data_IF_053072523051
#
_entry.id   IF_053072523051
#
_cell.length_a   1.000
_cell.length_b   1.000
_cell.length_c   1.000
_cell.angle_alpha   90.00
_cell.angle_beta   90.00
_cell.angle_gamma   90.00
#
_symmetry.space_group_name_H-M   'P 1'
#
loop_
_entity.id
_entity.type
_entity.pdbx_description
1 polymer ?
#
# COMPACT_ATOMS: atom_id res chain seq x y z
N UNK A 1 -13.37 8.43 5.66
CA UNK A 1 -13.90 9.11 4.57
C UNK A 1 -13.28 8.82 3.25
N UNK A 2 -11.65 9.00 3.11
CA UNK A 2 -10.65 9.27 2.59
C UNK A 2 -10.33 8.33 1.77
N UNK A 3 -10.11 7.14 2.46
CA UNK A 3 -9.39 5.76 2.38
C UNK A 3 -10.49 5.16 1.39
N UNK A 4 -11.99 5.13 1.58
CA UNK A 4 -12.74 4.24 0.40
C UNK A 4 -12.76 5.06 -1.20
N UNK A 5 -13.05 6.66 -1.03
CA UNK A 5 -12.55 7.00 -2.28
C UNK A 5 -11.26 6.95 -3.19
N UNK A 6 -10.35 6.76 -2.29
CA UNK A 6 -8.96 6.29 -2.60
C UNK A 6 -9.03 4.99 -3.12
N UNK A 7 -9.70 4.45 -2.56
CA UNK A 7 -9.78 2.69 -3.27
C UNK A 7 -10.87 2.25 -4.24
N UNK A 8 -12.32 3.30 -4.68
CA UNK A 8 -12.31 3.17 -5.32
C UNK A 8 -12.11 4.04 -6.95
N UNK A 9 -11.09 5.34 -6.48
CA UNK A 9 -10.76 5.96 -7.61
C UNK A 9 -9.49 4.69 -8.38
N UNK A 10 -8.80 3.90 -7.49
CA UNK A 10 -7.66 3.12 -7.83
C UNK A 10 -8.31 1.96 -8.69
N UNK A 11 -9.42 1.52 -8.49
CA UNK A 11 -10.17 0.64 -8.86
C UNK A 11 -10.83 0.62 -10.28
N UNK A 12 -11.15 2.25 -9.96
CA UNK A 12 -11.95 2.97 -11.62
C UNK A 12 -10.52 3.16 -12.60
N UNK A 13 -9.17 3.51 -12.25
CA UNK A 13 -8.08 3.73 -13.05
C UNK A 13 -7.38 2.32 -13.22
N UNK A 14 -8.29 0.86 -12.86
CA UNK A 14 -8.02 -0.79 -13.54
C UNK A 14 -8.85 -0.51 -14.15
N UNK A 15 -10.11 -0.21 -14.02
CA UNK A 15 -11.00 -0.52 -14.92
C UNK A 15 -11.02 0.25 -16.32
N UNK A 16 -10.44 1.19 -15.91
CA UNK A 16 -10.11 1.84 -17.49
C UNK A 16 -8.36 1.76 -18.22
N UNK A 17 -7.85 1.01 -17.60
CA UNK A 17 -6.92 0.72 -17.95
C UNK A 17 -7.47 -0.56 -19.23
N UNK A 18 -7.87 -1.63 -18.42
CA UNK A 18 -8.08 -2.92 -19.03
C UNK A 18 -9.48 -2.79 -20.42
N UNK A 19 -10.52 -1.75 -19.87
CA UNK A 19 -10.75 -0.86 -21.41
C UNK A 19 -9.99 -0.71 -22.19
N UNK A 20 -8.93 -0.30 -21.89
CA UNK A 20 -8.04 0.20 -23.14
C UNK A 20 -7.44 -0.62 -23.58
N UNK A 21 -6.99 -1.48 -23.00
CA UNK A 21 -6.13 -3.24 -23.33
C UNK A 21 -7.38 -3.84 -24.29
N UNK A 22 -8.64 -3.93 -24.02
CA UNK A 22 -9.31 -4.74 -24.57
C UNK A 22 -9.96 -3.68 -25.73
N UNK A 23 -10.38 -3.12 -25.95
CA UNK A 23 -10.84 -2.32 -27.22
C UNK A 23 -9.93 -1.61 -27.52
N UNK A 24 -8.85 -0.63 -27.19
CA UNK A 24 -8.31 0.28 -28.40
C UNK A 24 -6.89 -0.82 -28.42
N UNK A 25 -6.37 -1.23 -27.71
CA UNK A 25 -5.10 -2.48 -27.48
C UNK A 25 -4.94 -3.85 -28.25
N UNK A 26 -6.29 -3.77 -28.57
CA UNK A 26 -6.76 -5.46 -28.54
C UNK A 26 -5.58 -6.19 -28.26
N UNK A 27 -5.50 -6.33 -26.84
CA UNK A 27 -4.21 -7.13 -25.66
C UNK A 27 -5.36 -8.23 -25.30
N UNK A 28 -4.78 -9.55 -25.10
CA UNK A 28 -5.71 -10.73 -23.98
C UNK A 28 -5.09 -9.93 -22.91
N UNK A 29 -6.54 -9.87 -22.27
CA UNK A 29 -6.92 -9.74 -20.85
C UNK A 29 -6.66 -10.99 -19.93
N UNK A 30 -5.48 -11.29 -18.77
CA UNK A 30 -5.44 -12.26 -18.08
C UNK A 30 -6.43 -12.53 -16.90
N UNK A 31 -7.60 -12.29 -16.77
CA UNK A 31 -8.49 -11.96 -15.85
C UNK A 31 -7.80 -12.23 -14.58
N UNK A 32 -7.87 -14.12 -14.53
CA UNK A 32 -7.09 -14.86 -13.36
C UNK A 32 -6.65 -13.84 -12.36
N UNK A 33 -5.24 -13.41 -13.17
CA UNK A 33 -4.29 -12.63 -12.49
C UNK A 33 -4.51 -11.47 -11.54
N UNK A 34 -5.31 -10.57 -12.63
CA UNK A 34 -6.64 -9.09 -12.68
C UNK A 34 -7.31 -9.55 -10.98
N UNK A 35 -7.81 -10.19 -10.94
CA UNK A 35 -9.24 -11.00 -10.14
C UNK A 35 -8.00 -11.75 -8.88
N UNK A 36 -6.85 -12.32 -9.03
CA UNK A 36 -5.96 -12.32 -8.00
C UNK A 36 -5.37 -11.17 -6.92
N UNK A 37 -4.67 -10.57 -8.03
CA UNK A 37 -3.88 -9.07 -7.87
C UNK A 37 -4.80 -8.33 -7.05
N UNK A 38 -6.15 -8.33 -7.13
CA UNK A 38 -6.98 -7.09 -6.46
C UNK A 38 -7.43 -7.72 -5.28
N UNK A 39 -7.64 -9.19 -5.39
CA UNK A 39 -7.87 -9.88 -4.15
C UNK A 39 -6.73 -10.60 -3.01
N UNK A 40 -5.23 -10.20 -3.26
CA UNK A 40 -4.29 -10.62 -2.86
C UNK A 40 -3.71 -9.64 -1.80
N UNK A 41 -4.48 -9.97 -0.44
CA UNK A 41 -4.15 -9.30 0.93
C UNK A 41 -4.80 -8.62 1.60
N UNK A 42 -6.29 -8.55 0.86
CA UNK A 42 -7.13 -7.65 1.11
C UNK A 42 -8.05 -8.15 2.41
N UNK A 43 -8.29 -9.45 2.50
CA UNK A 43 -8.70 -9.75 3.68
C UNK A 43 -8.11 -10.02 5.19
N UNK A 44 -6.68 -10.22 5.46
CA UNK A 44 -6.15 -10.37 6.41
C UNK A 44 -5.24 -8.86 6.82
N UNK A 45 -5.61 -7.99 5.35
CA UNK A 45 -4.71 -6.82 5.67
C UNK A 45 -5.87 -5.81 6.20
N UNK A 46 -7.25 -6.16 6.20
CA UNK A 46 -8.09 -5.15 6.78
C UNK A 46 -7.99 -5.48 8.30
N UNK A 47 -7.86 -6.27 8.68
CA UNK A 47 -7.71 -6.99 10.40
C UNK A 47 -6.10 -6.71 10.39
N UNK A 48 -5.13 -6.63 9.83
CA UNK A 48 -4.04 -6.46 10.69
C UNK A 48 -3.78 -4.76 10.25
N UNK A 49 -4.39 -4.15 9.42
CA UNK A 49 -5.04 -2.66 9.01
C UNK A 49 -5.36 -1.89 10.27
N UNK A 50 -7.00 -2.70 10.73
CA UNK A 50 -7.42 -2.51 12.56
C UNK A 50 -6.21 -2.17 13.42
N UNK A 51 -5.28 -3.40 13.37
CA UNK A 51 -4.05 -3.44 14.50
C UNK A 51 -3.47 -2.13 14.38
N UNK A 52 -3.00 -2.03 13.19
CA UNK A 52 -1.97 -0.74 13.23
C UNK A 52 -2.72 0.50 13.35
N UNK A 53 -4.13 0.65 13.08
CA UNK A 53 -4.43 1.99 13.30
C UNK A 53 -4.54 2.14 15.08
N UNK A 54 -5.47 0.72 15.43
CA UNK A 54 -5.07 0.91 17.04
C UNK A 54 -4.01 1.22 17.90
N UNK A 55 -2.55 0.40 17.44
CA UNK A 55 -1.69 0.67 17.86
C UNK A 55 -0.89 2.49 17.67
N UNK A 56 -1.30 2.81 16.31
CA UNK A 56 -0.85 3.82 16.24
C UNK A 56 -1.65 5.19 16.88
N UNK A 57 -2.93 5.08 17.66
CA UNK A 57 -3.74 5.36 17.90
C UNK A 57 -3.15 5.46 19.61
N UNK A 58 -2.85 4.67 20.19
CA UNK A 58 -2.42 4.17 21.19
C UNK A 58 -1.09 4.86 22.00
N UNK A 59 -0.26 5.23 20.78
CA UNK A 59 1.13 5.32 20.54
C UNK A 59 1.07 7.01 20.56
N UNK A 60 0.35 7.51 20.05
CA UNK A 60 -0.15 9.06 19.41
C UNK A 60 -0.62 9.84 21.00
N UNK A 61 -1.64 9.22 21.27
CA UNK A 61 -1.98 9.23 22.87
C UNK A 61 -1.18 9.40 24.29
N UNK A 62 -0.37 8.48 24.26
CA UNK A 62 0.15 8.22 25.18
C UNK A 62 2.34 8.83 24.96
N UNK A 63 2.14 8.49 23.99
CA UNK A 63 3.59 9.22 23.66
C UNK A 63 4.09 10.23 22.80
N UNK A 64 2.80 10.73 22.37
CA UNK A 64 2.81 12.28 21.71
C UNK A 64 4.06 13.25 22.72
N UNK A 65 5.19 13.27 21.45
CA UNK A 65 5.54 14.37 21.92
C UNK A 65 5.52 16.49 21.83
N UNK A 66 4.59 16.62 20.75
CA UNK A 66 3.67 17.82 20.14
C UNK A 66 5.03 18.72 19.55
N UNK A 67 5.94 17.79 19.45
CA UNK A 67 7.57 18.48 18.59
C UNK A 67 6.48 19.59 17.74
N UNK A 68 5.26 18.94 16.77
CA UNK A 68 4.77 20.16 15.51
C UNK A 68 3.85 20.87 16.00
N UNK A 69 3.23 21.13 16.80
CA UNK A 69 2.55 21.67 17.40
C UNK A 69 2.28 23.21 16.83
N UNK A 70 3.58 23.88 16.91
CA UNK A 70 4.09 25.70 16.49
C UNK A 70 3.70 25.27 14.95
N UNK A 71 3.74 24.00 14.53
CA UNK A 71 4.19 24.55 12.40
C UNK A 71 2.73 24.89 12.04
N UNK A 72 2.46 25.41 10.84
CA UNK A 72 1.22 25.44 9.86
C UNK A 72 1.03 24.04 9.87
N UNK A 73 -0.87 24.33 9.35
CA UNK A 73 -1.16 22.87 8.76
C UNK A 73 -0.10 22.35 7.48
N UNK A 74 -0.27 23.18 6.64
CA UNK A 74 0.46 23.20 5.25
C UNK A 74 1.97 22.75 5.36
N UNK A 75 2.65 23.04 6.51
CA UNK A 75 4.13 22.51 6.71
C UNK A 75 3.87 21.39 7.39
N UNK A 76 2.90 21.06 8.50
CA UNK A 76 2.44 19.42 8.65
C UNK A 76 2.56 18.30 7.66
N UNK A 77 1.92 19.01 6.56
CA UNK A 77 1.16 17.76 5.18
C UNK A 77 2.45 17.56 4.55
N UNK A 78 3.48 19.00 3.96
CA UNK A 78 4.65 18.49 3.77
C UNK A 78 5.56 17.82 3.73
N UNK A 79 5.65 17.63 5.03
CA UNK A 79 6.90 16.93 6.77
C UNK A 79 6.20 15.48 6.28
N UNK A 80 4.99 15.25 6.94
CA UNK A 80 4.46 13.94 6.75
C UNK A 80 4.36 13.56 5.49
N UNK A 81 4.60 13.74 4.07
CA UNK A 81 4.63 13.06 2.66
C UNK A 81 5.94 13.08 2.80
N UNK A 82 6.92 13.62 2.85
CA UNK A 82 8.50 13.49 2.65
C UNK A 82 8.76 12.34 4.01
N UNK A 83 8.54 12.44 4.73
CA UNK A 83 8.97 11.14 5.89
C UNK A 83 8.00 10.11 5.48
N UNK A 84 6.61 10.35 4.96
CA UNK A 84 6.44 8.93 4.46
C UNK A 84 7.22 8.13 3.37
N UNK A 85 7.79 9.04 2.56
CA UNK A 85 7.71 8.57 0.98
C UNK A 85 9.55 8.06 1.63
N UNK A 86 10.19 8.73 2.33
CA UNK A 86 11.36 7.92 2.79
C UNK A 86 11.62 6.74 4.07
N UNK A 87 10.43 6.47 4.65
CA UNK A 87 10.00 5.09 5.59
C UNK A 87 9.17 4.07 4.15
N UNK A 88 8.91 4.75 3.29
CA UNK A 88 8.54 3.56 2.77
C UNK A 88 9.48 3.14 1.56
N UNK A 89 11.01 4.19 1.04
CA UNK A 89 11.96 3.68 0.37
C UNK A 89 12.69 2.65 1.39
N UNK A 90 12.96 2.82 2.33
CA UNK A 90 13.98 2.20 3.37
C UNK A 90 12.91 1.04 3.44
N UNK A 91 11.74 0.61 4.13
CA UNK A 91 10.71 -0.52 3.86
C UNK A 91 10.98 -0.97 2.45
N UNK A 92 10.95 -0.69 1.43
CA UNK A 92 10.93 -1.42 0.36
C UNK A 92 12.34 -1.67 -0.16
N UNK A 93 13.21 -1.33 0.49
CA UNK A 93 14.77 -1.65 0.24
C UNK A 93 14.81 -2.55 1.21
N UNK A 94 14.28 -2.83 2.09
CA UNK A 94 14.55 -3.37 3.10
C UNK A 94 14.25 -4.54 3.13
N UNK A 95 13.21 -4.87 2.22
CA UNK A 95 11.99 -6.12 1.55
C UNK A 95 13.00 -6.74 0.08
N UNK A 96 14.02 -6.15 -0.34
CA UNK A 96 14.54 -6.55 -1.64
C UNK A 96 16.28 -7.25 -0.60
N UNK A 97 16.35 -6.50 0.70
CA UNK A 97 17.80 -6.99 0.90
C UNK A 97 18.07 -8.08 2.21
N UNK A 98 16.38 -8.32 2.87
CA UNK A 98 16.82 -9.01 3.62
C UNK A 98 15.56 -10.30 3.10
N UNK A 99 16.58 -11.97 3.45
CA UNK A 99 15.79 -12.66 2.51
C UNK A 99 14.37 -13.15 3.13
N UNK A 100 13.94 -12.79 4.25
CA UNK A 100 12.64 -12.79 5.16
C UNK A 100 11.63 -12.21 4.79
N UNK A 101 12.14 -10.70 4.69
CA UNK A 101 11.37 -10.19 4.03
C UNK A 101 11.08 -10.19 2.95
N UNK A 102 12.08 -10.47 1.75
CA UNK A 102 11.78 -10.89 0.48
C UNK A 102 10.46 -11.69 0.55
N UNK A 103 10.17 -12.65 1.36
CA UNK A 103 9.44 -13.88 1.37
C UNK A 103 8.07 -13.53 1.10
N UNK A 104 7.79 -12.32 1.70
CA UNK A 104 6.81 -11.56 2.33
C UNK A 104 6.39 -11.04 0.89
N UNK A 105 7.50 -10.04 -0.04
CA UNK A 105 7.63 -9.11 -0.75
C UNK A 105 7.58 -9.75 -2.34
N UNK A 106 7.93 -10.89 -2.03
CA UNK A 106 7.92 -11.57 -3.80
C UNK A 106 6.81 -11.82 -4.34
N UNK A 107 5.62 -11.76 -3.70
CA UNK A 107 4.15 -12.03 -4.18
C UNK A 107 3.81 -10.79 -4.80
N UNK A 108 4.57 -9.42 -4.67
CA UNK A 108 4.32 -8.20 -5.24
C UNK A 108 5.10 -8.37 -7.05
N UNK A 109 6.15 -9.27 -6.69
CA UNK A 109 7.03 -9.49 -8.03
C UNK A 109 6.62 -10.33 -8.95
N UNK A 110 5.39 -11.29 -8.56
CA UNK A 110 5.20 -12.55 -9.23
C UNK A 110 4.26 -12.44 -10.50
N UNK A 111 3.74 -11.27 -10.69
CA UNK A 111 2.96 -11.13 -11.68
C UNK A 111 3.43 -10.98 -12.84
N UNK A 112 3.28 -11.68 -14.04
CA UNK A 112 3.64 -12.03 -15.21
C UNK A 112 3.08 -11.03 -16.48
N UNK A 113 2.04 -10.48 -15.95
CA UNK A 113 0.99 -9.51 -16.67
C UNK A 113 1.71 -8.42 -16.19
N UNK A 114 2.06 -7.20 -16.71
CA UNK A 114 1.97 -5.51 -16.33
C UNK A 114 0.83 -5.07 -16.76
N UNK A 115 0.28 -4.62 -14.96
CA UNK A 115 -1.37 -3.84 -15.25
C UNK A 115 -1.45 -3.02 -14.23
N UNK A 116 -2.47 -2.11 -14.38
CA UNK A 116 -2.15 -1.68 -12.77
C UNK A 116 -2.75 -2.15 -11.68
N UNK A 117 -3.39 -3.20 -11.73
CA UNK A 117 -3.85 -4.47 -10.54
C UNK A 117 -2.71 -5.03 -10.10
N UNK A 118 -1.88 -5.03 -10.91
CA UNK A 118 -0.43 -5.73 -10.58
C UNK A 118 0.31 -4.73 -9.08
N UNK A 119 0.31 -3.33 -9.50
CA UNK A 119 0.45 -2.52 -8.40
C UNK A 119 -0.54 -2.51 -6.66
N UNK A 120 -1.37 -3.04 -7.05
CA UNK A 120 -2.28 -3.74 -5.61
C UNK A 120 -2.00 -4.95 -5.22
N UNK A 121 -1.40 -5.70 -5.74
CA UNK A 121 -0.97 -7.06 -5.43
C UNK A 121 0.11 -6.86 -4.08
N UNK A 122 0.07 -7.62 -3.23
CA UNK A 122 0.29 -7.61 -1.98
C UNK A 122 0.62 -8.81 -0.95
N UNK A 123 1.65 -9.27 -0.33
CA UNK A 123 1.47 -9.90 0.67
C UNK A 123 -0.02 -9.97 2.10
N UNK A 124 -0.31 -11.06 2.34
CA UNK A 124 -1.07 -11.05 3.30
C UNK A 124 0.05 -10.28 4.76
N UNK A 125 0.94 -10.60 4.90
CA UNK A 125 1.59 -10.57 5.90
C UNK A 125 2.58 -8.83 5.82
N UNK A 126 2.31 -8.42 4.45
CA UNK A 126 3.25 -7.05 4.19
C UNK A 126 2.51 -6.24 5.42
N UNK A 127 1.79 -6.11 5.90
CA UNK A 127 1.11 -5.10 7.24
C UNK A 127 2.15 -5.06 8.69
N UNK A 128 2.51 -6.88 8.70
CA UNK A 128 2.91 -6.75 9.99
C UNK A 128 4.86 -6.09 9.52
N UNK A 129 5.09 -6.26 8.57
CA UNK A 129 6.32 -5.51 8.00
C UNK A 129 6.24 -4.42 8.23
N UNK A 130 5.41 -3.75 8.01
CA UNK A 130 5.36 -1.62 7.63
C UNK A 130 5.46 -1.01 9.45
N UNK A 131 4.82 -2.13 9.86
CA UNK A 131 4.70 -1.77 11.38
C UNK A 131 5.60 -0.64 11.87
N UNK A 132 6.97 -1.44 12.14
CA UNK A 132 8.05 -0.85 12.54
C UNK A 132 8.70 0.57 12.04
N UNK A 133 8.05 0.88 10.81
CA UNK A 133 8.60 1.86 10.44
C UNK A 133 7.31 3.09 9.82
N UNK A 134 5.94 2.77 10.40
CA UNK A 134 4.76 3.59 10.36
C UNK A 134 4.13 3.90 12.12
N UNK A 135 4.80 3.18 12.57
CA UNK A 135 4.35 3.84 14.40
C UNK A 135 5.81 4.03 14.87
#
# INVERSE_FOLDING_TARGET
>A
MSLVYANGLLLLMVLIELAVFHFKMKKKIFWREVVFNLNSGHILMWVLRGMEISAFHFISVYWSFSLLEDWSYSLIWIFAFFTWDFCFYWLHRFHHKFSFLWAIHVVHHEGEHFNLSLGIRNSWYSSLTSFPFFI
#
